data_IF_606915945965
#
_entry.id   IF_606915945965
#
_cell.length_a   1.000
_cell.length_b   1.000
_cell.length_c   1.000
_cell.angle_alpha   90.00
_cell.angle_beta   90.00
_cell.angle_gamma   90.00
#
_symmetry.space_group_name_H-M   'P 1'
#
loop_
_entity.id
_entity.type
_entity.pdbx_description
1 polymer ?
#
# COMPACT_ATOMS: atom_id res chain seq x y z
N UNK A 1 -21.24 -32.49 -13.46
CA UNK A 1 -21.25 -31.64 -14.46
C UNK A 1 -22.47 -30.97 -14.22
N UNK A 2 -22.59 -30.45 -13.21
CA UNK A 2 -23.52 -28.98 -12.91
C UNK A 2 -23.30 -27.75 -13.19
N UNK A 3 -23.69 -27.63 -14.71
CA UNK A 3 -23.84 -26.35 -15.36
C UNK A 3 -24.85 -25.71 -14.88
N UNK A 4 -25.15 -24.87 -13.65
CA UNK A 4 -26.03 -24.03 -13.14
C UNK A 4 -25.39 -22.32 -13.69
N UNK A 5 -26.01 -22.62 -14.96
CA UNK A 5 -26.24 -21.29 -15.32
C UNK A 5 -26.44 -19.92 -14.06
N UNK A 6 -25.86 -19.65 -13.01
CA UNK A 6 -26.47 -18.32 -12.53
C UNK A 6 -25.89 -17.04 -13.48
N UNK A 7 -27.05 -16.34 -13.31
CA UNK A 7 -26.65 -15.27 -14.04
C UNK A 7 -26.94 -13.86 -13.35
N UNK A 8 -27.14 -14.26 -11.66
CA UNK A 8 -27.48 -12.93 -11.04
C UNK A 8 -26.69 -13.63 -9.41
N UNK A 9 -26.13 -12.36 -8.99
CA UNK A 9 -24.95 -12.59 -7.87
C UNK A 9 -26.23 -13.22 -6.62
N UNK A 10 -27.70 -12.77 -7.00
CA UNK A 10 -28.33 -13.20 -5.63
C UNK A 10 -28.54 -14.56 -5.90
N UNK A 11 -28.36 -15.28 -6.44
CA UNK A 11 -28.67 -16.75 -6.36
C UNK A 11 -27.34 -17.63 -5.80
N UNK A 12 -26.47 -16.60 -5.83
CA UNK A 12 -25.26 -17.25 -5.20
C UNK A 12 -25.27 -17.04 -3.54
N UNK A 13 -26.02 -16.84 -3.21
CA UNK A 13 -26.97 -16.29 -1.66
C UNK A 13 -27.86 -17.72 -1.22
N UNK A 14 -27.44 -17.97 0.05
CA UNK A 14 -28.61 -18.30 0.77
C UNK A 14 -30.14 -17.74 0.87
N UNK A 15 -31.14 -18.47 1.09
CA UNK A 15 -32.37 -18.55 1.29
C UNK A 15 -32.55 -16.78 2.11
N UNK A 16 -33.01 -15.67 1.85
CA UNK A 16 -32.73 -14.55 2.88
C UNK A 16 -31.58 -13.38 2.75
N UNK A 17 -30.73 -13.80 1.98
CA UNK A 17 -29.93 -12.84 1.31
C UNK A 17 -28.61 -12.07 2.29
N UNK A 18 -28.38 -12.86 3.62
CA UNK A 18 -27.49 -12.54 4.19
C UNK A 18 -26.21 -13.19 4.25
N UNK A 19 -25.93 -14.17 3.23
CA UNK A 19 -25.06 -15.53 3.63
C UNK A 19 -24.58 -15.90 2.37
N UNK A 20 -23.45 -15.43 2.09
CA UNK A 20 -23.18 -16.69 1.08
C UNK A 20 -23.64 -18.17 0.75
N UNK A 21 -23.84 -19.22 -0.60
CA UNK A 21 -23.58 -20.13 -0.38
C UNK A 21 -22.65 -21.01 -0.83
N UNK A 22 -21.29 -20.91 0.61
CA UNK A 22 -20.45 -21.52 0.48
C UNK A 22 -20.14 -22.90 -0.85
N UNK A 23 -20.87 -23.55 -1.05
CA UNK A 23 -21.46 -24.31 -1.71
C UNK A 23 -21.27 -24.78 -2.72
N UNK A 24 -22.21 -23.50 -2.81
CA UNK A 24 -22.50 -22.94 -4.53
C UNK A 24 -21.62 -22.53 -4.80
N UNK A 25 -20.91 -21.63 -4.50
CA UNK A 25 -19.76 -20.68 -4.76
C UNK A 25 -18.50 -21.87 -5.21
N UNK A 26 -17.90 -22.95 -3.69
CA UNK A 26 -16.91 -23.32 -4.33
C UNK A 26 -17.58 -24.10 -5.48
N UNK A 27 -18.53 -24.88 -5.90
CA UNK A 27 -18.92 -25.54 -6.54
C UNK A 27 -18.63 -24.90 -8.27
N UNK A 28 -18.76 -23.67 -8.28
CA UNK A 28 -18.93 -23.08 -9.60
C UNK A 28 -17.74 -22.02 -9.98
N UNK A 29 -16.76 -21.74 -9.06
CA UNK A 29 -15.59 -20.54 -9.14
C UNK A 29 -14.47 -21.38 -8.79
N UNK A 30 -13.54 -21.36 -9.03
CA UNK A 30 -12.14 -21.27 -9.11
C UNK A 30 -11.61 -21.00 -7.55
N UNK A 31 -10.63 -21.65 -7.16
CA UNK A 31 -9.87 -21.59 -5.43
C UNK A 31 -9.67 -20.19 -5.24
N UNK A 32 -8.97 -19.38 -6.13
CA UNK A 32 -8.76 -17.56 -5.97
C UNK A 32 -10.20 -17.41 -6.10
N UNK A 33 -11.45 -17.24 -6.94
CA UNK A 33 -12.55 -16.47 -7.10
C UNK A 33 -13.06 -16.97 -5.62
N UNK A 34 -13.20 -18.40 -5.07
CA UNK A 34 -13.89 -18.52 -4.22
C UNK A 34 -13.46 -17.71 -2.91
N UNK A 35 -11.99 -17.66 -2.51
CA UNK A 35 -11.57 -16.51 -1.64
C UNK A 35 -11.92 -15.07 -2.00
N UNK A 36 -11.75 -14.53 -3.08
CA UNK A 36 -12.32 -13.42 -2.86
C UNK A 36 -13.82 -13.13 -3.37
N UNK A 37 -14.92 -14.06 -3.22
CA UNK A 37 -16.18 -13.77 -3.59
C UNK A 37 -16.27 -14.20 -1.74
N UNK A 38 -15.99 -14.91 -1.39
CA UNK A 38 -16.47 -15.25 0.11
C UNK A 38 -15.46 -14.10 1.18
N UNK A 39 -14.82 -13.85 0.72
CA UNK A 39 -14.65 -11.97 1.47
C UNK A 39 -15.11 -11.31 1.34
N UNK A 40 -16.44 -11.20 0.37
CA UNK A 40 -17.12 -9.49 0.26
C UNK A 40 -18.33 -10.07 1.51
N UNK A 41 -18.31 -8.92 2.55
CA UNK A 41 -18.99 -9.05 3.31
C UNK A 41 -20.01 -8.52 3.09
N UNK A 42 -21.78 -9.29 3.01
CA UNK A 42 -22.92 -8.97 2.65
C UNK A 42 -23.26 -7.97 3.84
N UNK A 43 -23.94 -7.24 2.77
CA UNK A 43 -24.12 -5.81 3.65
C UNK A 43 -25.43 -6.17 4.02
N UNK A 44 -26.29 -5.67 4.94
CA UNK A 44 -27.56 -6.13 5.81
C UNK A 44 -28.99 -5.32 5.07
N UNK A 45 -29.45 -5.75 4.07
CA UNK A 45 -30.32 -4.67 3.48
C UNK A 45 -31.23 -4.06 3.87
N UNK A 46 -31.50 -4.44 5.08
CA UNK A 46 -31.86 -3.56 6.17
C UNK A 46 -31.48 -1.63 6.41
N UNK A 47 -30.30 -2.12 5.64
CA UNK A 47 -29.56 -0.70 6.15
C UNK A 47 -29.75 -0.22 4.58
N UNK A 48 -30.65 1.03 4.63
CA UNK A 48 -30.23 2.27 3.51
C UNK A 48 -29.10 2.38 3.17
N UNK A 49 -28.89 2.20 1.44
CA UNK A 49 -27.04 2.28 1.20
C UNK A 49 -27.09 3.86 1.72
N UNK A 50 -25.62 3.98 1.98
CA UNK A 50 -25.29 5.24 2.66
C UNK A 50 -24.15 5.65 1.62
N UNK A 51 -23.89 7.01 0.93
CA UNK A 51 -22.99 7.48 -0.02
C UNK A 51 -21.83 7.87 0.90
N UNK A 52 -21.00 6.86 1.26
CA UNK A 52 -19.85 6.84 2.24
C UNK A 52 -18.55 7.29 0.86
N UNK A 53 -18.78 8.94 0.94
CA UNK A 53 -17.37 9.63 0.82
C UNK A 53 -16.89 10.03 1.86
N UNK A 54 -15.42 9.73 1.80
CA UNK A 54 -14.09 10.56 2.69
C UNK A 54 -13.18 11.32 2.25
N UNK A 55 -14.48 12.46 2.18
CA UNK A 55 -13.59 13.16 1.03
C UNK A 55 -14.04 15.04 1.75
N UNK A 56 -12.96 15.89 2.28
CA UNK A 56 -13.13 17.41 2.59
C UNK A 56 -13.79 17.47 3.23
N UNK A 57 -13.76 18.21 4.36
CA UNK A 57 -14.16 19.17 5.25
C UNK A 57 -15.48 20.30 4.40
N UNK A 58 -15.17 20.46 2.99
CA UNK A 58 -16.40 20.77 2.02
C UNK A 58 -17.30 20.00 1.62
N UNK A 59 -17.05 18.78 1.64
CA UNK A 59 -18.19 17.73 1.47
C UNK A 59 -18.48 17.32 -0.57
N UNK A 60 -17.57 18.46 -0.97
CA UNK A 60 -18.20 18.00 -2.67
C UNK A 60 -17.00 16.95 -3.20
N UNK A 61 -17.70 15.87 -3.98
CA UNK A 61 -16.55 15.17 -4.21
C UNK A 61 -16.02 15.79 -5.87
N UNK A 62 -15.06 15.52 -5.43
CA UNK A 62 -14.54 15.86 -7.43
C UNK A 62 -13.10 15.14 -7.63
N UNK A 63 -13.03 14.72 -8.76
CA UNK A 63 -11.93 13.37 -9.28
C UNK A 63 -10.42 13.90 -9.18
N UNK A 64 -10.27 14.93 -9.22
CA UNK A 64 -9.04 16.17 -8.73
C UNK A 64 -8.54 15.45 -7.17
N UNK A 65 -9.60 15.45 -6.36
CA UNK A 65 -9.32 15.42 -5.03
C UNK A 65 -9.47 13.73 -4.83
N UNK A 66 -10.01 12.92 -5.52
CA UNK A 66 -10.13 11.79 -5.64
C UNK A 66 -8.65 10.78 -5.82
N UNK A 67 -7.78 11.69 -7.09
CA UNK A 67 -6.34 11.26 -7.29
C UNK A 67 -5.64 11.59 -6.46
N UNK A 68 -5.56 12.70 -5.61
CA UNK A 68 -5.06 13.21 -5.16
C UNK A 68 -4.89 12.61 -3.94
N UNK A 69 -5.85 12.33 -3.06
CA UNK A 69 -6.15 11.36 -1.82
C UNK A 69 -5.30 9.82 -2.64
N UNK A 70 -6.11 8.99 -3.57
CA UNK A 70 -4.85 8.00 -4.40
C UNK A 70 -3.60 8.03 -4.12
N UNK A 71 -3.37 8.97 -4.42
CA UNK A 71 -1.60 9.03 -4.66
C UNK A 71 -0.99 9.35 -3.34
N UNK A 72 -1.45 10.25 -2.12
CA UNK A 72 -0.94 10.57 -0.93
C UNK A 72 -0.99 8.70 -0.51
N UNK A 73 -2.03 8.33 -0.63
CA UNK A 73 -2.13 7.18 0.12
C UNK A 73 -1.11 6.22 -0.21
N UNK A 74 -0.77 6.14 -1.67
CA UNK A 74 -0.03 5.04 -2.44
C UNK A 74 1.78 5.50 -2.14
N UNK A 75 1.91 7.08 -1.78
CA UNK A 75 3.51 7.67 -1.32
C UNK A 75 3.23 6.84 0.48
N UNK A 76 2.42 7.34 1.02
CA UNK A 76 2.80 6.90 1.90
C UNK A 76 2.75 5.27 2.61
N UNK A 77 1.99 4.68 1.61
CA UNK A 77 2.33 2.96 1.58
C UNK A 77 3.90 2.42 1.21
N UNK A 78 4.22 3.74 0.24
CA UNK A 78 5.39 3.14 -0.23
C UNK A 78 6.46 3.47 1.05
N UNK A 79 6.31 4.72 1.84
CA UNK A 79 7.59 5.01 2.94
C UNK A 79 7.41 4.26 3.66
N UNK A 80 6.22 3.43 3.87
CA UNK A 80 5.75 2.52 5.38
C UNK A 80 7.36 1.16 4.96
N UNK A 81 7.87 1.14 4.02
CA UNK A 81 8.67 -0.18 3.67
C UNK A 81 9.67 0.14 4.16
N UNK A 82 10.55 0.83 5.08
CA UNK A 82 11.33 1.37 6.06
C UNK A 82 11.06 1.37 7.31
N UNK A 83 11.67 0.28 8.16
CA UNK A 83 11.19 0.90 9.47
C UNK A 83 10.59 1.58 10.06
N UNK A 84 9.33 1.28 10.78
CA UNK A 84 8.85 2.37 11.57
C UNK A 84 9.27 3.34 12.62
N UNK A 85 10.70 3.18 12.84
CA UNK A 85 11.38 3.87 14.06
C UNK A 85 12.48 4.90 13.44
N UNK A 86 12.98 4.16 12.05
CA UNK A 86 14.20 4.80 11.78
C UNK A 86 13.34 5.83 10.32
N UNK A 87 12.74 5.80 9.69
CA UNK A 87 11.75 6.60 8.78
C UNK A 87 11.11 7.89 9.43
N UNK A 88 11.16 8.22 10.41
CA UNK A 88 10.41 9.43 11.27
C UNK A 88 11.88 10.09 11.58
N UNK A 89 12.89 9.87 12.10
CA UNK A 89 13.89 10.55 12.43
C UNK A 89 14.69 11.15 10.88
N UNK A 90 14.69 9.96 10.26
CA UNK A 90 15.11 9.91 8.76
C UNK A 90 14.58 11.54 8.14
N UNK A 91 13.19 11.13 8.27
CA UNK A 91 12.63 12.20 7.56
C UNK A 91 12.73 14.07 8.34
N UNK A 92 12.68 14.00 9.01
CA UNK A 92 13.52 15.04 10.09
C UNK A 92 14.40 16.03 9.68
N UNK A 93 15.28 14.89 9.96
CA UNK A 93 16.95 14.70 9.63
C UNK A 93 16.80 15.49 8.17
N UNK A 94 16.59 14.83 7.08
CA UNK A 94 16.46 15.43 5.67
C UNK A 94 15.77 16.67 5.31
N UNK A 95 14.45 17.12 5.69
CA UNK A 95 14.10 18.03 6.11
C UNK A 95 15.11 19.12 6.49
N UNK A 96 15.36 19.23 7.59
CA UNK A 96 16.71 19.67 7.76
C UNK A 96 17.69 20.48 7.21
N UNK A 97 18.44 19.06 6.74
CA UNK A 97 19.41 19.32 5.76
C UNK A 97 18.98 20.58 4.71
N UNK A 98 18.00 20.43 3.99
CA UNK A 98 17.72 21.15 2.75
C UNK A 98 17.23 22.74 3.86
N UNK A 99 17.44 22.80 4.87
CA UNK A 99 17.85 24.21 5.64
C UNK A 99 18.72 24.95 6.02
N UNK A 100 19.97 23.88 5.77
CA UNK A 100 21.40 24.48 6.10
C UNK A 100 21.71 25.07 4.76
N UNK A 101 22.39 26.70 5.57
CA UNK A 101 23.06 27.54 4.37
C UNK A 101 24.55 26.73 4.51
N UNK A 102 24.66 25.86 3.35
CA UNK A 102 25.97 25.22 3.05
C UNK A 102 26.08 25.09 1.78
N UNK A 103 27.14 24.98 1.19
CA UNK A 103 27.17 24.65 -0.21
C UNK A 103 26.43 23.26 -0.81
N UNK A 104 25.47 23.39 -1.91
CA UNK A 104 24.64 22.73 -2.52
C UNK A 104 25.26 20.68 -2.43
N UNK A 105 26.90 20.85 -2.56
CA UNK A 105 27.31 20.16 -2.81
C UNK A 105 27.46 18.99 -1.67
N UNK A 106 27.32 20.05 -0.37
CA UNK A 106 27.92 19.11 0.91
C UNK A 106 26.29 18.67 1.23
N UNK A 107 25.20 19.32 1.17
CA UNK A 107 23.64 19.25 0.72
C UNK A 107 23.42 17.95 0.34
N UNK A 108 23.94 18.11 -1.01
CA UNK A 108 23.28 16.58 -1.34
C UNK A 108 24.11 15.39 -0.92
N UNK A 109 25.54 15.20 -0.66
CA UNK A 109 26.18 14.82 0.04
C UNK A 109 25.95 13.86 1.24
N UNK A 110 24.90 15.14 1.95
CA UNK A 110 24.45 14.55 3.03
C UNK A 110 22.73 13.91 2.98
N UNK A 111 21.94 14.52 1.57
CA UNK A 111 20.86 13.82 1.61
C UNK A 111 21.20 12.26 1.06
N UNK A 112 22.21 12.23 0.32
CA UNK A 112 23.19 10.61 0.08
C UNK A 112 23.05 9.91 1.24
N UNK A 113 23.50 10.26 2.21
CA UNK A 113 23.87 9.78 3.39
C UNK A 113 22.40 8.90 4.24
N UNK A 114 21.76 10.11 4.44
CA UNK A 114 20.07 9.89 4.72
C UNK A 114 19.58 9.09 4.77
N UNK A 115 19.34 8.62 2.96
CA UNK A 115 18.41 7.68 2.56
C UNK A 115 19.29 6.68 1.40
N UNK A 116 20.72 6.18 2.94
CA UNK A 116 21.14 4.73 2.33
C UNK A 116 22.01 4.79 0.73
N UNK A 117 22.22 5.59 0.21
CA UNK A 117 22.14 5.66 -1.21
C UNK A 117 23.54 6.34 -1.17
N UNK A 118 24.66 6.46 -0.13
CA UNK A 118 26.23 6.14 -0.33
C UNK A 118 25.99 4.70 -0.48
N UNK A 119 27.37 4.17 -1.35
CA UNK A 119 27.74 2.80 -2.15
C UNK A 119 28.58 2.21 -0.50
N UNK A 120 28.25 1.46 0.63
CA UNK A 120 29.34 1.59 1.06
C UNK A 120 29.31 0.06 0.83
N UNK A 121 30.47 -0.79 1.63
CA UNK A 121 29.67 -2.36 1.19
C UNK A 121 29.03 -2.68 1.86
N UNK A 122 28.19 -2.31 3.08
CA UNK A 122 26.96 -2.84 4.16
C UNK A 122 25.94 -2.69 2.97
N UNK A 123 26.02 -1.69 2.47
CA UNK A 123 24.64 -1.15 1.63
C UNK A 123 24.66 -2.07 -0.05
N UNK A 124 25.69 -2.50 -0.43
CA UNK A 124 25.94 -3.02 -1.68
C UNK A 124 25.37 -4.61 -1.23
N UNK A 125 26.08 -5.10 0.06
CA UNK A 125 25.78 -6.13 0.68
C UNK A 125 23.82 -6.52 0.62
N UNK A 126 23.41 -5.44 1.54
CA UNK A 126 22.23 -5.59 1.81
C UNK A 126 21.31 -5.46 0.02
N UNK A 127 21.97 -5.03 -0.96
CA UNK A 127 20.99 -5.13 -2.24
C UNK A 127 21.77 -6.56 -3.43
N UNK A 128 22.04 -7.22 -2.21
CA UNK A 128 22.58 -8.75 -3.20
C UNK A 128 23.82 -8.65 -4.03
N UNK A 129 24.40 -7.37 -3.63
CA UNK A 129 25.98 -7.76 -4.61
C UNK A 129 27.11 -8.34 -3.51
N UNK A 130 27.59 -9.32 -4.09
CA UNK A 130 28.92 -9.88 -3.22
C UNK A 130 30.12 -8.88 -3.31
N UNK A 131 30.45 -8.16 -2.51
CA UNK A 131 31.32 -7.23 -2.17
C UNK A 131 31.73 -7.19 -0.45
N UNK A 132 32.96 -7.44 -0.25
CA UNK A 132 33.52 -7.23 1.27
C UNK A 132 33.16 -6.34 2.10
N UNK A 133 32.49 -6.59 3.08
CA UNK A 133 32.16 -5.79 4.12
C UNK A 133 32.89 -4.71 4.82
N UNK A 134 34.62 -5.24 4.18
CA UNK A 134 35.12 -4.31 4.72
C UNK A 134 35.69 -3.03 3.93
N UNK A 135 35.97 -2.69 4.71
CA UNK A 135 36.62 -1.27 3.76
C UNK A 135 38.03 -1.28 4.65
N UNK A 136 38.81 -2.10 3.32
CA UNK A 136 40.24 -1.61 3.02
C UNK A 136 40.51 -0.36 3.26
N UNK A 137 41.18 0.45 4.16
CA UNK A 137 41.83 1.75 4.26
C UNK A 137 43.21 1.57 3.77
N UNK A 138 43.14 1.75 2.77
CA UNK A 138 44.57 2.18 1.86
C UNK A 138 44.96 3.40 2.84
N UNK A 139 46.14 3.02 3.35
CA UNK A 139 47.16 4.03 4.39
C UNK A 139 47.96 5.12 3.12
#
# INVERSE_FOLDING_TARGET
>A
MISSNVTKVLELLLAGGRRWNRKLVETLFGEVENVAILKINILNHAKKDRCCWTGNEKGFFSMENAYAKQMIKKVLIMDRVEGIKSAAKDKIARNTCWKIKVKVKLIHFIWKCFNDNLPTGVSLIMRGLQVDSICHCYH
#
